data_IF_795022808944
#
_entry.id   IF_795022808944
#
_cell.length_a   1.000
_cell.length_b   1.000
_cell.length_c   1.000
_cell.angle_alpha   90.00
_cell.angle_beta   90.00
_cell.angle_gamma   90.00
#
_symmetry.space_group_name_H-M   'P 1'
#
loop_
_entity.id
_entity.type
_entity.pdbx_description
1 polymer ?
#
# COMPACT_ATOMS: atom_id res chain seq x y z
N UNK A 1 -34.58 -24.89 -13.15
CA UNK A 1 -33.95 -25.14 -12.74
C UNK A 1 -32.45 -25.80 -12.91
N UNK A 2 -31.87 -24.65 -13.29
CA UNK A 2 -30.14 -24.97 -14.35
C UNK A 2 -29.43 -25.05 -13.00
N UNK A 3 -28.51 -26.42 -13.12
CA UNK A 3 -27.97 -26.70 -12.22
C UNK A 3 -26.11 -25.51 -11.83
N UNK A 4 -26.14 -24.94 -10.50
CA UNK A 4 -24.57 -24.49 -10.27
C UNK A 4 -23.31 -25.72 -10.66
N UNK A 5 -22.89 -25.45 -11.72
CA UNK A 5 -21.63 -26.22 -11.57
C UNK A 5 -20.81 -25.31 -10.34
N UNK A 6 -20.60 -26.42 -9.59
CA UNK A 6 -19.80 -25.94 -8.63
C UNK A 6 -18.09 -26.09 -8.98
N UNK A 7 -17.67 -25.20 -9.85
CA UNK A 7 -15.95 -25.42 -9.82
C UNK A 7 -15.07 -25.32 -8.61
N UNK A 8 -14.65 -26.45 -8.05
CA UNK A 8 -14.24 -26.82 -6.75
C UNK A 8 -14.91 -27.36 -6.11
N UNK A 9 -15.27 -28.72 -6.15
CA UNK A 9 -15.68 -29.84 -5.24
C UNK A 9 -15.09 -29.95 -3.63
N UNK A 10 -14.99 -28.78 -2.80
CA UNK A 10 -14.74 -29.13 -1.78
C UNK A 10 -15.78 -28.13 -0.67
N UNK A 11 -15.67 -29.07 0.41
CA UNK A 11 -16.53 -28.98 1.32
C UNK A 11 -16.71 -28.22 2.34
N UNK A 12 -17.78 -27.20 2.81
CA UNK A 12 -17.55 -25.71 3.06
C UNK A 12 -16.60 -25.86 4.63
N UNK A 13 -16.39 -26.55 5.29
CA UNK A 13 -15.88 -26.19 6.77
C UNK A 13 -14.34 -25.78 7.01
N UNK A 14 -13.75 -24.84 5.99
CA UNK A 14 -12.31 -24.25 6.25
C UNK A 14 -13.12 -22.43 6.39
N UNK A 15 -14.39 -22.09 5.48
CA UNK A 15 -14.46 -21.01 5.62
C UNK A 15 -14.98 -20.16 7.05
N UNK A 16 -15.35 -20.84 7.95
CA UNK A 16 -15.87 -20.37 9.14
C UNK A 16 -14.63 -19.15 9.58
N UNK A 17 -13.77 -20.02 9.74
CA UNK A 17 -12.37 -19.89 10.50
C UNK A 17 -11.23 -18.69 9.42
N UNK A 18 -11.27 -18.71 8.20
CA UNK A 18 -10.74 -17.56 7.53
C UNK A 18 -11.89 -16.25 7.39
N UNK A 19 -13.21 -17.02 7.62
CA UNK A 19 -14.21 -15.80 7.93
C UNK A 19 -14.30 -15.08 9.02
N UNK A 20 -13.52 -15.65 10.18
CA UNK A 20 -13.64 -14.77 11.44
C UNK A 20 -12.39 -13.91 11.45
N UNK A 21 -10.84 -14.83 11.21
CA UNK A 21 -9.93 -14.29 10.71
C UNK A 21 -10.21 -12.84 9.77
N UNK A 22 -10.71 -13.34 8.47
CA UNK A 22 -11.10 -11.40 7.88
C UNK A 22 -12.21 -10.27 8.20
N UNK A 23 -12.46 -11.08 9.36
CA UNK A 23 -13.44 -9.96 10.45
C UNK A 23 -12.70 -9.59 11.21
N UNK A 24 -11.63 -10.13 11.88
CA UNK A 24 -10.55 -9.54 13.10
C UNK A 24 -9.90 -8.29 12.14
N UNK A 25 -9.47 -8.78 10.71
CA UNK A 25 -8.56 -8.16 9.88
C UNK A 25 -9.18 -6.93 10.13
N UNK A 26 -10.59 -6.51 9.27
CA UNK A 26 -11.49 -5.93 8.66
C UNK A 26 -12.11 -4.81 9.91
N UNK A 27 -11.78 -5.51 11.39
CA UNK A 27 -12.08 -4.98 12.53
C UNK A 27 -11.12 -3.99 13.21
N UNK A 28 -10.21 -4.31 13.29
CA UNK A 28 -8.83 -4.57 13.70
C UNK A 28 -8.18 -3.13 12.79
N UNK A 29 -8.39 -3.12 11.58
CA UNK A 29 -7.86 -1.82 10.49
C UNK A 29 -8.27 -1.02 11.04
N UNK A 30 -9.36 0.17 11.55
CA UNK A 30 -9.50 1.54 11.58
C UNK A 30 -8.81 2.13 12.98
N UNK A 31 -9.18 0.82 14.01
CA UNK A 31 -8.37 0.72 15.31
C UNK A 31 -6.77 1.43 15.44
N UNK A 32 -6.32 0.23 14.47
CA UNK A 32 -4.91 0.55 14.55
C UNK A 32 -4.26 1.82 13.28
N UNK A 33 -5.43 2.33 12.14
CA UNK A 33 -5.34 3.52 11.56
C UNK A 33 -4.74 4.67 12.05
N UNK A 34 -6.37 4.75 13.73
CA UNK A 34 -5.92 6.10 14.39
C UNK A 34 -4.78 5.91 15.54
N UNK A 35 -5.02 4.53 15.81
CA UNK A 35 -4.56 4.84 17.47
C UNK A 35 -2.83 4.26 17.41
N UNK A 36 -2.25 2.99 16.95
CA UNK A 36 -1.07 2.59 16.55
C UNK A 36 -1.30 2.23 14.80
N UNK A 37 -0.35 3.17 14.11
CA UNK A 37 -0.35 2.66 12.61
C UNK A 37 1.22 1.47 12.33
N UNK A 38 1.79 1.67 13.57
CA UNK A 38 2.74 0.97 13.23
C UNK A 38 2.45 -0.90 13.49
N UNK A 39 1.34 -1.36 13.95
CA UNK A 39 0.45 -2.07 14.41
C UNK A 39 0.04 -2.89 13.49
N UNK A 40 -0.12 -2.16 11.98
CA UNK A 40 -0.41 -2.86 10.90
C UNK A 40 0.55 -4.36 10.52
N UNK A 41 2.08 -3.80 10.87
CA UNK A 41 2.98 -4.99 11.17
C UNK A 41 2.68 -6.35 11.60
N UNK A 42 2.79 -6.15 13.04
CA UNK A 42 2.49 -7.84 13.68
C UNK A 42 0.77 -7.77 13.36
N UNK A 43 -0.28 -7.00 12.75
CA UNK A 43 -1.44 -7.71 12.36
C UNK A 43 -1.29 -8.15 11.50
N UNK A 44 -0.65 -7.55 10.73
CA UNK A 44 -0.64 -8.82 9.09
C UNK A 44 0.26 -10.00 9.41
N UNK A 45 1.17 -10.09 10.23
CA UNK A 45 1.85 -11.15 10.63
C UNK A 45 1.07 -12.15 11.12
N UNK A 46 0.32 -11.75 12.25
CA UNK A 46 -0.84 -12.80 13.15
C UNK A 46 -1.38 -13.31 12.10
N UNK A 47 -2.37 -12.14 11.18
CA UNK A 47 -3.45 -12.56 10.17
C UNK A 47 -2.79 -14.19 9.16
N UNK A 48 -1.77 -13.64 8.65
CA UNK A 48 -0.89 -14.58 8.56
C UNK A 48 -0.83 -15.94 8.65
N UNK A 49 -0.30 -16.08 10.22
CA UNK A 49 0.19 -17.47 11.02
C UNK A 49 -1.53 -17.84 11.36
N UNK A 50 -2.40 -17.18 11.50
CA UNK A 50 -3.90 -17.67 11.87
C UNK A 50 -4.83 -17.94 10.12
N UNK A 51 -3.97 -17.60 9.29
CA UNK A 51 -4.88 -18.20 7.78
C UNK A 51 -3.95 -19.56 7.29
N UNK A 52 -2.69 -19.62 7.79
CA UNK A 52 -2.26 -20.77 7.32
C UNK A 52 -3.18 -22.25 7.05
N UNK A 53 -3.96 -22.16 8.25
CA UNK A 53 -4.69 -23.55 7.73
C UNK A 53 -5.81 -23.30 6.87
N UNK A 54 -6.05 -22.71 6.11
CA UNK A 54 -7.04 -22.35 4.93
C UNK A 54 -5.55 -21.88 3.96
N UNK A 55 -4.37 -21.67 3.68
CA UNK A 55 -3.88 -21.55 2.75
C UNK A 55 -3.54 -22.37 1.64
N UNK A 56 -3.94 -22.27 0.69
CA UNK A 56 -3.83 -23.07 -0.82
C UNK A 56 -3.01 -22.53 -2.00
N UNK A 57 -1.87 -22.90 -2.08
CA UNK A 57 -1.01 -22.64 -3.01
C UNK A 57 -1.71 -22.52 -4.41
N UNK A 58 -1.99 -21.71 -5.20
CA UNK A 58 -2.66 -22.01 -6.58
C UNK A 58 -1.26 -21.59 -7.54
N UNK A 59 -0.89 -22.35 -8.71
CA UNK A 59 -0.20 -21.52 -10.01
C UNK A 59 -0.17 -20.19 -10.28
N UNK A 60 -1.61 -19.37 -9.92
CA UNK A 60 -1.85 -18.15 -10.10
C UNK A 60 -1.29 -17.13 -9.03
N UNK A 61 -0.63 -18.21 -7.73
CA UNK A 61 -0.03 -17.16 -6.40
C UNK A 61 1.24 -17.37 -6.72
N UNK A 62 1.69 -18.16 -7.50
CA UNK A 62 3.40 -18.54 -7.32
C UNK A 62 4.05 -17.40 -7.90
N UNK A 63 3.73 -16.67 -9.34
CA UNK A 63 4.59 -15.72 -9.77
C UNK A 63 5.00 -14.46 -8.98
N UNK A 64 3.72 -13.55 -8.85
CA UNK A 64 4.16 -12.84 -7.39
C UNK A 64 5.28 -13.01 -5.90
N UNK A 65 4.74 -14.26 -5.62
CA UNK A 65 5.73 -14.75 -4.27
C UNK A 65 7.05 -15.11 -4.65
N UNK A 66 7.53 -15.48 -6.25
CA UNK A 66 8.90 -16.19 -6.46
C UNK A 66 9.48 -14.62 -6.61
N UNK A 67 8.64 -13.54 -7.61
CA UNK A 67 9.60 -12.56 -7.84
C UNK A 67 9.99 -11.91 -6.06
N UNK A 68 8.74 -11.81 -5.22
CA UNK A 68 9.17 -10.93 -3.96
C UNK A 68 10.21 -12.10 -3.43
N UNK A 69 10.31 -13.15 -3.42
CA UNK A 69 11.66 -14.38 -3.03
C UNK A 69 13.11 -14.16 -3.33
N UNK A 70 12.48 -13.80 -4.64
CA UNK A 70 13.96 -13.05 -5.43
C UNK A 70 14.26 -11.79 -4.77
N UNK A 71 13.37 -10.97 -5.13
CA UNK A 71 13.78 -10.03 -4.50
C UNK A 71 14.06 -9.59 -2.64
N UNK A 72 13.67 -10.40 -1.81
CA UNK A 72 14.09 -11.00 -0.51
C UNK A 72 15.77 -11.48 -0.74
N UNK A 73 16.03 -12.56 -1.51
CA UNK A 73 17.05 -13.20 -1.39
C UNK A 73 18.51 -11.85 -2.13
N UNK A 74 18.07 -11.23 -3.35
CA UNK A 74 18.82 -10.45 -3.65
C UNK A 74 18.98 -9.15 -2.18
N UNK A 75 18.18 -9.09 -1.40
CA UNK A 75 18.44 -7.85 -0.54
C UNK A 75 19.14 -8.73 0.56
N UNK A 76 19.38 -10.15 1.18
CA UNK A 76 19.82 -10.63 1.84
C UNK A 76 21.38 -10.87 1.30
N UNK A 77 21.91 -11.49 0.01
CA UNK A 77 23.18 -11.18 -0.41
C UNK A 77 23.28 -9.79 -0.84
N UNK A 78 22.69 -8.80 -0.60
CA UNK A 78 23.55 -7.19 -0.59
C UNK A 78 24.17 -7.14 0.46
N UNK A 79 23.53 -7.85 2.06
CA UNK A 79 24.08 -7.38 2.69
C UNK A 79 25.17 -7.72 3.32
N UNK A 80 25.76 -8.85 2.14
CA UNK A 80 27.70 -8.54 2.25
C UNK A 80 28.16 -7.75 2.38
N UNK A 81 28.08 -6.71 1.29
CA UNK A 81 28.75 -5.56 0.98
C UNK A 81 27.94 -4.14 1.31
N UNK A 82 26.78 -4.38 2.35
CA UNK A 82 26.22 -3.32 2.71
C UNK A 82 27.02 -2.83 3.63
N UNK A 83 27.09 -1.32 3.66
CA UNK A 83 27.91 -0.72 4.86
C UNK A 83 27.03 -0.48 6.10
N UNK A 84 25.46 -1.05 6.18
CA UNK A 84 24.80 -1.35 7.39
C UNK A 84 24.98 -2.87 8.18
N UNK A 85 26.09 -3.57 7.41
CA UNK A 85 26.50 -4.94 7.95
C UNK A 85 26.59 -5.21 9.20
N UNK A 86 25.55 -5.79 10.13
CA UNK A 86 25.68 -5.85 11.65
C UNK A 86 26.85 -6.98 11.62
N UNK A 87 27.62 -7.03 12.74
CA UNK A 87 28.54 -7.97 12.98
C UNK A 87 27.64 -9.30 13.88
N UNK A 88 27.71 -10.03 13.05
CA UNK A 88 26.68 -11.15 13.65
C UNK A 88 27.29 -11.88 15.12
N UNK A 89 28.13 -11.34 15.69
CA UNK A 89 28.88 -11.75 16.91
C UNK A 89 28.48 -10.65 17.66
N UNK A 90 27.65 -9.52 17.28
CA UNK A 90 26.95 -8.50 18.23
C UNK A 90 25.41 -8.77 18.58
N UNK A 91 24.73 -9.91 17.28
CA UNK A 91 23.66 -10.16 17.66
C UNK A 91 23.23 -10.91 19.33
N UNK A 92 23.02 -10.92 20.36
CA UNK A 92 22.94 -10.73 21.70
C UNK A 92 21.93 -11.12 21.90
N UNK A 93 20.76 -9.85 21.71
CA UNK A 93 18.98 -9.80 22.23
C UNK A 93 18.44 -10.25 21.07
N UNK A 94 17.01 -10.10 21.50
CA UNK A 94 15.75 -10.05 20.35
C UNK A 94 15.93 -8.62 19.80
N UNK A 95 16.21 -7.40 20.71
CA UNK A 95 16.03 -6.10 20.34
C UNK A 95 17.25 -5.93 18.81
N UNK A 96 18.51 -7.17 19.09
CA UNK A 96 19.37 -7.03 17.78
C UNK A 96 18.63 -7.54 16.18
N UNK A 97 17.92 -8.78 16.38
CA UNK A 97 17.15 -9.51 15.70
C UNK A 97 16.70 -8.49 14.61
N UNK A 98 15.79 -7.83 15.50
CA UNK A 98 14.77 -6.97 14.96
C UNK A 98 15.08 -5.88 14.17
N UNK A 99 16.33 -5.15 14.55
CA UNK A 99 16.92 -3.87 13.25
C UNK A 99 17.77 -5.19 12.26
N UNK A 100 17.08 -6.19 11.56
CA UNK A 100 17.77 -7.06 10.86
C UNK A 100 16.61 -7.00 9.74
N UNK A 101 16.35 -5.82 8.66
CA UNK A 101 15.39 -5.77 7.82
C UNK A 101 15.15 -7.00 6.83
N UNK A 102 16.54 -7.90 6.63
CA UNK A 102 16.18 -8.57 5.71
C UNK A 102 15.73 -9.60 5.89
N UNK A 103 15.60 -10.27 7.45
CA UNK A 103 14.83 -11.35 8.13
C UNK A 103 13.64 -11.26 8.15
N UNK A 104 12.68 -9.66 8.17
CA UNK A 104 11.62 -8.95 8.42
C UNK A 104 11.20 -8.93 7.21
N UNK A 105 11.57 -8.99 5.47
CA UNK A 105 11.34 -9.23 4.88
C UNK A 105 10.74 -10.75 3.91
N UNK A 106 11.34 -11.45 4.69
CA UNK A 106 11.58 -12.76 4.60
C UNK A 106 10.20 -13.33 5.06
N UNK A 107 10.23 -13.02 6.36
CA UNK A 107 8.78 -13.05 7.55
C UNK A 107 8.20 -12.35 7.14
N UNK A 108 7.75 -11.49 6.44
CA UNK A 108 6.53 -10.24 6.31
C UNK A 108 6.03 -11.60 4.63
N UNK A 109 7.21 -11.80 3.83
CA UNK A 109 6.86 -12.47 2.58
C UNK A 109 6.11 -13.79 2.94
N UNK A 110 6.42 -14.66 4.34
CA UNK A 110 5.67 -15.95 4.79
C UNK A 110 4.33 -15.38 4.95
N UNK A 111 4.23 -14.22 5.77
CA UNK A 111 3.29 -14.02 6.95
C UNK A 111 2.42 -13.64 5.70
N UNK A 112 2.76 -12.17 5.13
CA UNK A 112 1.20 -11.42 4.58
C UNK A 112 1.21 -11.84 3.22
N UNK A 113 2.60 -12.82 2.62
CA UNK A 113 1.79 -13.26 1.81
C UNK A 113 0.70 -14.76 1.85
N UNK A 114 1.31 -15.32 2.94
CA UNK A 114 0.20 -16.32 3.47
C UNK A 114 -1.06 -15.67 3.93
N UNK A 115 -1.53 -14.32 4.49
CA UNK A 115 -2.94 -13.44 4.27
C UNK A 115 -3.18 -13.47 3.28
N UNK A 116 -2.64 -12.60 2.23
CA UNK A 116 -3.17 -12.59 0.94
C UNK A 116 -3.37 -13.81 0.19
N UNK A 117 -2.90 -14.49 0.46
CA UNK A 117 -3.27 -15.88 -0.77
C UNK A 117 -4.46 -16.73 0.19
N UNK A 118 -4.41 -16.25 1.64
CA UNK A 118 -5.13 -17.57 2.21
C UNK A 118 -6.73 -17.06 2.19
N UNK A 119 -6.61 -15.84 2.38
CA UNK A 119 -7.70 -14.98 2.30
C UNK A 119 -8.63 -14.53 1.04
N UNK A 120 -7.89 -14.94 0.12
CA UNK A 120 -8.07 -15.43 -1.59
C UNK A 120 -9.49 -16.83 -1.42
N UNK A 121 -9.59 -17.47 -0.25
CA UNK A 121 -10.26 -18.53 0.02
C UNK A 121 -11.72 -18.26 0.21
N UNK A 122 -11.99 -17.32 0.70
CA UNK A 122 -13.47 -16.61 1.09
C UNK A 122 -14.32 -16.98 0.46
N UNK A 123 -15.62 -17.67 0.84
CA UNK A 123 -16.78 -17.26 0.20
C UNK A 123 -17.56 -15.99 -0.03
N UNK A 124 -18.05 -15.81 -1.01
CA UNK A 124 -18.97 -14.69 -1.24
C UNK A 124 -19.51 -13.77 0.01
N UNK A 125 -20.41 -14.99 0.88
CA UNK A 125 -20.82 -14.54 1.87
C UNK A 125 -19.91 -14.02 2.67
N UNK A 126 -18.88 -14.29 3.48
CA UNK A 126 -17.71 -13.82 3.99
C UNK A 126 -17.26 -12.80 3.74
N UNK A 127 -16.88 -13.10 2.34
CA UNK A 127 -16.50 -11.03 1.62
C UNK A 127 -17.09 -10.20 1.39
N UNK A 128 -18.30 -10.61 0.98
CA UNK A 128 -19.52 -9.74 1.35
C UNK A 128 -19.98 -9.13 2.76
N UNK A 129 -19.59 -9.89 3.66
CA UNK A 129 -19.57 -9.52 5.48
C UNK A 129 -18.42 -8.57 5.93
N UNK A 130 -17.61 -8.79 5.21
CA UNK A 130 -15.56 -8.29 5.43
C UNK A 130 -15.95 -7.18 5.25
N UNK A 131 -16.14 -7.36 3.80
CA UNK A 131 -16.12 -5.79 2.66
C UNK A 131 -16.93 -4.73 3.19
N UNK A 132 -18.68 -5.46 3.74
CA UNK A 132 -19.35 -4.66 4.60
C UNK A 132 -18.71 -3.57 5.84
N UNK A 133 -18.24 -4.70 6.31
CA UNK A 133 -17.85 -4.23 8.18
C UNK A 133 -16.46 -2.90 7.34
N UNK A 134 -15.30 -3.72 6.81
CA UNK A 134 -14.33 -2.91 6.64
C UNK A 134 -14.81 -1.16 5.86
N UNK A 135 -15.81 -1.38 4.72
CA UNK A 135 -16.77 -0.24 4.26
C UNK A 135 -17.16 0.85 5.07
N UNK A 136 -17.62 0.34 6.23
CA UNK A 136 -18.34 1.42 7.03
C UNK A 136 -17.79 2.10 8.04
N UNK A 137 -16.56 0.88 8.45
CA UNK A 137 -15.77 1.03 9.62
C UNK A 137 -14.67 2.17 8.94
N UNK A 138 -13.98 2.32 7.34
CA UNK A 138 -13.66 3.41 7.20
C UNK A 138 -14.05 4.35 7.02
N UNK A 139 -15.35 4.58 6.59
CA UNK A 139 -16.62 5.62 6.56
C UNK A 139 -15.93 6.51 8.57
N UNK A 140 -16.86 5.51 9.14
CA UNK A 140 -16.30 5.93 10.67
C UNK A 140 -15.03 6.36 11.65
N UNK A 141 -14.17 5.56 10.43
CA UNK A 141 -12.57 6.55 10.73
C UNK A 141 -12.27 8.00 9.95
N UNK A 142 -12.97 8.01 8.72
CA UNK A 142 -12.68 9.09 7.85
C UNK A 142 -13.82 10.33 9.00
N UNK A 143 -14.71 10.25 9.47
CA UNK A 143 -15.36 11.32 10.22
C UNK A 143 -14.59 11.51 11.57
N UNK A 144 -14.30 10.14 12.33
CA UNK A 144 -13.84 10.61 13.42
C UNK A 144 -12.20 11.57 13.75
N UNK A 145 -11.56 11.21 12.60
CA UNK A 145 -10.54 11.43 12.08
C UNK A 145 -10.21 13.01 11.84
N UNK A 146 -11.32 13.22 10.53
CA UNK A 146 -11.57 14.64 10.40
C UNK A 146 -11.97 15.69 11.72
N UNK A 147 -13.18 15.13 12.67
CA UNK A 147 -13.29 15.67 13.74
C UNK A 147 -11.83 15.89 14.97
N UNK A 148 -11.41 15.17 14.86
CA UNK A 148 -10.04 15.06 16.08
C UNK A 148 -9.11 16.11 15.43
N UNK A 149 -8.68 16.14 13.82
CA UNK A 149 -8.12 16.90 13.19
C UNK A 149 -8.16 18.63 13.38
N UNK A 150 -9.64 17.83 12.60
CA UNK A 150 -10.23 19.92 12.87
C UNK A 150 -10.49 20.28 14.34
N UNK A 151 -10.39 19.50 15.71
CA UNK A 151 -10.41 20.28 17.05
C UNK A 151 -9.44 20.37 17.36
N UNK A 152 -7.68 20.13 16.93
CA UNK A 152 -6.34 19.67 17.51
C UNK A 152 -6.23 18.95 18.49
N UNK A 153 -6.74 17.78 17.87
CA UNK A 153 -6.78 15.94 18.25
C UNK A 153 -6.98 15.76 19.72
N UNK A 154 -8.25 16.43 20.10
CA UNK A 154 -7.97 16.20 21.55
C UNK A 154 -8.60 14.73 22.04
N UNK A 155 -9.42 13.75 21.19
CA UNK A 155 -9.91 13.10 20.98
C UNK A 155 -8.59 11.65 21.54
N UNK A 156 -7.81 12.09 20.27
CA UNK A 156 -6.35 11.58 20.13
C UNK A 156 -5.43 11.62 22.11
N UNK A 157 -5.79 12.60 22.01
CA UNK A 157 -4.39 12.74 23.44
C UNK A 157 -5.22 12.52 24.74
N UNK A 158 -6.38 12.67 24.59
CA UNK A 158 -7.57 12.07 26.01
C UNK A 158 -7.19 10.66 26.00
N UNK A 159 -6.88 9.57 25.06
CA UNK A 159 -6.73 8.21 24.43
C UNK A 159 -5.39 8.12 24.99
N UNK A 160 -4.09 9.19 25.07
CA UNK A 160 -2.87 8.51 25.54
C UNK A 160 -2.73 9.11 26.89
N UNK A 161 -3.28 10.51 27.29
CA UNK A 161 -3.42 10.71 28.58
C UNK A 161 -4.17 9.41 29.67
N UNK A 162 -4.92 8.71 29.30
CA UNK A 162 -5.67 7.44 30.31
C UNK A 162 -4.46 6.38 29.77
N UNK A 163 -3.95 6.06 29.05
CA UNK A 163 -2.93 4.88 28.68
C UNK A 163 -0.97 5.46 29.30
N UNK A 164 -1.55 6.37 30.24
CA UNK A 164 -0.43 7.67 30.93
C UNK A 164 0.64 8.12 29.99
N UNK A 165 0.62 8.18 29.09
CA UNK A 165 1.66 8.58 28.03
C UNK A 165 0.87 9.95 27.39
N UNK A 166 0.47 11.04 28.19
CA UNK A 166 0.23 12.60 27.75
C UNK A 166 1.22 12.74 26.09
N UNK A 167 -0.01 13.18 25.32
CA UNK A 167 1.12 13.46 24.42
C UNK A 167 0.66 15.08 24.23
N UNK A 168 2.01 15.86 23.46
CA UNK A 168 1.50 17.56 23.05
C UNK A 168 0.77 17.61 21.59
N UNK A 169 -0.11 18.62 22.02
CA UNK A 169 -1.21 18.82 20.98
C UNK A 169 -0.61 18.62 19.32
N UNK A 170 0.64 19.54 19.06
CA UNK A 170 1.55 19.65 18.10
C UNK A 170 1.99 18.14 17.61
N UNK A 171 1.86 17.04 18.39
CA UNK A 171 2.46 15.66 17.89
C UNK A 171 1.20 14.97 17.86
N UNK A 172 0.10 15.25 18.40
CA UNK A 172 -0.89 14.42 18.06
C UNK A 172 -1.25 14.51 16.78
N UNK A 173 -1.35 15.85 16.53
CA UNK A 173 -1.99 16.42 15.39
C UNK A 173 -1.08 15.54 13.84
N UNK A 174 -0.10 15.50 13.77
CA UNK A 174 1.47 14.91 13.29
C UNK A 174 0.88 12.77 13.36
N UNK A 175 0.79 12.62 14.68
CA UNK A 175 0.63 11.23 14.80
C UNK A 175 -1.26 10.55 14.23
N UNK A 176 -2.31 11.91 13.68
CA UNK A 176 -3.50 11.60 13.41
C UNK A 176 -3.64 11.48 11.80
N UNK A 177 -2.19 12.60 11.32
CA UNK A 177 -2.29 12.22 9.72
C UNK A 177 -2.03 11.03 9.39
N UNK A 178 -0.96 10.06 9.93
CA UNK A 178 -0.82 8.96 10.22
C UNK A 178 -2.35 7.75 9.35
N UNK A 179 -3.58 7.97 9.91
CA UNK A 179 -4.66 7.51 9.62
C UNK A 179 -4.84 7.62 8.34
N UNK A 180 -4.59 8.71 7.37
CA UNK A 180 -4.84 9.45 6.19
C UNK A 180 -4.43 8.58 5.26
N UNK A 181 -2.73 7.62 5.77
CA UNK A 181 -2.40 6.74 4.82
C UNK A 181 -3.21 5.41 4.88
N UNK A 182 -4.16 5.12 5.61
CA UNK A 182 -5.09 3.85 6.04
C UNK A 182 -6.15 4.64 4.71
N UNK A 183 -6.72 5.46 5.31
CA UNK A 183 -7.65 6.31 4.23
C UNK A 183 -7.78 6.05 2.62
N UNK A 184 -6.25 6.57 2.62
CA UNK A 184 -6.09 6.85 0.89
C UNK A 184 -5.63 5.68 0.28
N UNK A 185 -5.48 4.51 1.15
CA UNK A 185 -4.91 3.34 0.50
C UNK A 185 -6.33 2.54 0.27
N UNK A 186 -7.33 2.13 1.21
CA UNK A 186 -8.41 1.74 1.35
C UNK A 186 -9.84 2.42 0.84
N UNK A 187 -9.66 3.86 0.04
CA UNK A 187 -10.17 5.00 -0.46
C UNK A 187 -10.96 4.18 -1.45
N UNK A 188 -10.16 3.54 -2.76
CA UNK A 188 -11.12 2.67 -3.63
C UNK A 188 -11.64 1.84 -3.25
N UNK A 189 -10.78 0.71 -2.90
CA UNK A 189 -11.88 -0.72 -2.68
C UNK A 189 -13.23 -0.36 -1.80
N UNK A 190 -13.31 0.47 -0.90
CA UNK A 190 -14.74 0.82 0.00
C UNK A 190 -15.23 1.76 -0.88
N UNK A 191 -14.93 2.89 -1.89
CA UNK A 191 -15.64 3.41 -2.85
C UNK A 191 -16.38 2.06 -3.42
N UNK A 192 -15.45 1.51 -4.07
CA UNK A 192 -16.11 0.42 -5.01
C UNK A 192 -17.65 -0.38 -4.23
N UNK A 193 -17.11 -0.98 -3.30
CA UNK A 193 -18.12 -1.33 -1.99
C UNK A 193 -19.56 -0.39 -1.98
N UNK A 194 -19.07 0.86 -1.30
CA UNK A 194 -20.14 1.96 -1.10
C UNK A 194 -20.98 2.09 -2.62
N UNK A 195 -20.32 2.24 -3.55
CA UNK A 195 -20.98 2.24 -4.70
C UNK A 195 -22.16 1.66 -5.60
N UNK A 196 -21.75 0.22 -5.44
CA UNK A 196 -22.16 -1.40 -5.07
C UNK A 196 -23.85 -1.28 -4.33
N UNK A 197 -23.71 -0.43 -3.09
CA UNK A 197 -24.73 -0.56 -2.17
C UNK A 197 -25.53 0.89 -2.71
N UNK A 198 -25.52 1.48 -3.48
CA UNK A 198 -26.04 3.13 -3.53
C UNK A 198 -26.03 3.32 -2.16
N UNK A 199 -25.02 4.07 -1.50
CA UNK A 199 -24.60 4.72 -0.20
C UNK A 199 -23.85 5.73 -0.82
N UNK A 200 -24.61 6.93 -1.70
CA UNK A 200 -23.79 8.26 -2.00
C UNK A 200 -23.39 8.75 -0.73
N UNK A 201 -23.94 9.26 0.39
CA UNK A 201 -23.62 9.93 1.45
C UNK A 201 -22.71 9.52 2.26
N UNK A 202 -22.56 8.12 2.06
CA UNK A 202 -21.27 7.65 2.93
C UNK A 202 -20.18 7.55 2.12
N UNK A 203 -20.17 7.82 0.99
CA UNK A 203 -18.78 7.94 -0.39
C UNK A 203 -18.62 9.51 -0.07
N UNK A 204 -19.40 10.46 -0.08
CA UNK A 204 -19.32 12.20 0.22
C UNK A 204 -18.95 11.89 1.99
N UNK A 205 -18.79 10.86 2.66
CA UNK A 205 -18.29 11.30 4.12
C UNK A 205 -16.51 10.99 3.80
N UNK A 206 -16.39 9.94 3.10
CA UNK A 206 -15.34 9.17 2.87
C UNK A 206 -14.61 10.13 2.26
N UNK A 207 -15.03 11.00 1.10
CA UNK A 207 -14.06 11.65 0.27
C UNK A 207 -14.36 13.25 0.99
N UNK A 208 -14.67 13.21 1.44
CA UNK A 208 -14.53 14.98 2.38
C UNK A 208 -13.88 14.26 3.70
N UNK A 209 -14.09 13.47 4.70
CA UNK A 209 -13.15 13.04 5.56
C UNK A 209 -11.79 12.77 5.13
N UNK A 210 -11.30 12.38 4.23
CA UNK A 210 -10.03 12.02 3.42
C UNK A 210 -9.64 13.01 3.09
N UNK A 211 -10.21 13.76 2.52
CA UNK A 211 -9.31 15.00 1.64
C UNK A 211 -9.34 15.90 2.54
N UNK A 212 -10.48 16.50 3.56
CA UNK A 212 -10.23 17.63 4.61
C UNK A 212 -9.21 17.36 5.22
N UNK A 213 -9.35 16.40 6.35
CA UNK A 213 -8.33 15.29 7.24
C UNK A 213 -6.57 15.67 6.79
N UNK A 214 -6.82 15.45 5.18
CA UNK A 214 -5.26 15.43 4.81
C UNK A 214 -4.69 16.32 4.90
N UNK A 215 -5.50 17.73 4.62
CA UNK A 215 -5.73 19.14 4.44
C UNK A 215 -4.89 19.57 6.20
N UNK A 216 -5.66 19.15 6.67
CA UNK A 216 -5.49 19.96 8.06
C UNK A 216 -4.29 19.11 8.46
N UNK A 217 -4.13 17.97 8.67
CA UNK A 217 -2.54 17.51 8.76
C UNK A 217 -1.77 17.51 8.22
N UNK A 218 -1.50 18.48 6.77
CA UNK A 218 -0.05 18.52 6.23
C UNK A 218 -0.08 17.26 5.16
N UNK A 219 -0.46 15.92 5.09
CA UNK A 219 -0.16 14.87 4.83
C UNK A 219 -0.79 15.10 2.77
N UNK A 220 -0.10 16.32 2.15
CA UNK A 220 -0.13 16.12 1.12
C UNK A 220 0.28 15.31 0.12
N UNK A 221 1.34 14.28 0.70
CA UNK A 221 1.28 12.92 -0.15
C UNK A 221 -0.02 12.33 -0.48
N UNK A 222 -1.05 11.97 0.86
CA UNK A 222 -2.35 11.47 0.81
C UNK A 222 -2.77 12.33 -0.30
N UNK A 223 -2.95 13.41 -0.76
CA UNK A 223 -4.18 14.33 -1.50
C UNK A 223 -3.19 13.93 -2.70
N UNK A 224 -2.00 13.98 -3.56
CA UNK A 224 -1.18 13.64 -4.55
C UNK A 224 -1.51 12.18 -5.02
N UNK A 225 -1.40 11.41 -4.27
CA UNK A 225 -1.98 9.72 -4.55
C UNK A 225 -3.14 9.37 -4.61
N UNK A 226 -4.03 10.50 -3.99
CA UNK A 226 -5.71 10.40 -4.22
C UNK A 226 -5.77 10.54 -5.79
N UNK A 227 -5.10 12.29 -5.93
CA UNK A 227 -5.34 12.62 -7.28
C UNK A 227 -5.00 11.48 -8.38
N UNK A 228 -3.82 11.38 -8.51
CA UNK A 228 -2.94 10.44 -9.70
C UNK A 228 -3.61 8.66 -9.44
N UNK A 229 -4.10 8.61 -8.24
CA UNK A 229 -5.06 7.42 -8.35
C UNK A 229 -6.57 7.45 -8.93
N UNK A 230 -6.79 8.67 -9.00
CA UNK A 230 -8.17 9.34 -9.80
C UNK A 230 -8.22 9.49 -11.28
N UNK A 231 -6.89 9.69 -11.88
CA UNK A 231 -6.08 9.83 -13.29
C UNK A 231 -6.14 7.97 -13.84
N UNK A 232 -5.75 7.39 -12.56
CA UNK A 232 -5.33 6.27 -12.97
C UNK A 232 -6.55 5.35 -12.89
N UNK A 233 -7.34 5.29 -12.32
CA UNK A 233 -9.28 5.17 -12.05
C UNK A 233 -9.87 6.13 -13.42
N UNK A 234 -9.85 6.71 -13.62
CA UNK A 234 -10.24 7.58 -14.83
C UNK A 234 -9.76 7.20 -16.49
N UNK A 235 -8.34 6.89 -16.53
CA UNK A 235 -7.73 6.18 -17.77
C UNK A 235 -8.47 4.61 -17.39
N UNK A 236 -8.45 3.96 -17.44
CA UNK A 236 -8.66 2.62 -16.85
C UNK A 236 -10.50 2.19 -16.82
N UNK A 237 -10.79 3.24 -15.89
CA UNK A 237 -12.44 2.94 -16.27
C UNK A 237 -13.27 3.81 -17.77
N UNK A 238 -12.16 4.37 -18.44
CA UNK A 238 -12.82 4.92 -19.60
C UNK A 238 -11.92 4.61 -21.46
N UNK A 239 -10.78 4.24 -20.97
CA UNK A 239 -10.09 3.21 -21.89
C UNK A 239 -10.09 1.96 -21.85
N UNK A 240 -10.67 1.56 -20.59
CA UNK A 240 -10.40 -0.14 -20.50
C UNK A 240 -8.96 -0.22 -20.86
N UNK A 241 -9.36 -1.50 -21.20
CA UNK A 241 -8.08 -2.77 -21.65
C UNK A 241 -6.25 -1.95 -21.94
N UNK A 242 -7.13 -0.31 -22.90
CA UNK A 242 -5.98 0.15 -23.42
C UNK A 242 -5.41 1.25 -22.35
N UNK A 243 -6.64 1.70 -21.72
CA UNK A 243 -5.53 2.29 -20.20
C UNK A 243 -5.18 1.73 -19.32
N UNK A 244 -5.28 0.47 -19.03
CA UNK A 244 -5.03 -0.69 -18.25
C UNK A 244 -3.34 -1.05 -18.72
N UNK A 245 -3.01 -1.14 -20.01
CA UNK A 245 -1.99 -1.26 -21.01
C UNK A 245 -1.15 0.00 -20.79
N UNK A 246 -1.76 1.05 -20.87
CA UNK A 246 -0.48 1.57 -20.50
C UNK A 246 -0.50 2.15 -19.04
N UNK A 247 -1.46 1.69 -18.09
CA UNK A 247 -1.18 1.89 -17.18
C UNK A 247 0.07 1.05 -16.69
N UNK A 248 0.47 -0.21 -17.10
CA UNK A 248 1.75 -0.87 -16.99
C UNK A 248 3.09 -0.24 -17.32
N UNK A 249 3.24 0.71 -18.53
CA UNK A 249 4.37 1.35 -19.12
C UNK A 249 4.67 2.31 -18.17
N UNK A 250 3.37 3.27 -17.57
CA UNK A 250 3.45 4.50 -16.63
C UNK A 250 4.12 3.68 -14.89
N UNK A 251 3.69 2.41 -14.78
CA UNK A 251 4.06 1.99 -13.39
C UNK A 251 5.54 1.01 -13.83
N UNK A 252 5.76 1.15 -14.69
CA UNK A 252 6.99 0.54 -14.85
C UNK A 252 8.38 1.90 -15.01
N UNK A 253 7.85 2.49 -15.91
CA UNK A 253 8.41 4.31 -15.78
C UNK A 253 9.27 4.37 -14.32
N UNK A 254 8.95 5.01 -13.04
CA UNK A 254 9.43 4.93 -11.95
C UNK A 254 10.41 4.26 -11.69
N UNK A 255 10.50 3.07 -12.13
CA UNK A 255 11.58 1.88 -11.61
C UNK A 255 12.68 2.32 -12.18
N UNK A 256 12.56 2.77 -13.38
CA UNK A 256 13.81 2.28 -14.32
C UNK A 256 14.54 3.86 -14.68
N UNK A 257 13.63 4.75 -14.24
CA UNK A 257 13.91 6.71 -14.53
C UNK A 257 13.78 6.79 -13.37
N UNK A 258 13.91 6.86 -12.29
CA UNK A 258 13.81 7.28 -10.94
C UNK A 258 15.10 8.15 -10.60
N UNK A 259 16.18 7.54 -10.69
CA UNK A 259 17.40 8.39 -11.08
C UNK A 259 18.26 9.14 -11.68
N UNK A 260 17.76 8.47 -12.91
CA UNK A 260 18.33 9.56 -14.19
C UNK A 260 17.01 10.95 -14.29
N UNK A 261 15.42 10.68 -14.08
CA UNK A 261 14.67 11.67 -13.83
C UNK A 261 15.23 12.98 -12.63
N UNK A 262 16.07 12.45 -11.58
CA UNK A 262 16.38 13.56 -10.48
C UNK A 262 17.60 14.10 -11.07
N UNK A 263 18.36 13.44 -11.86
CA UNK A 263 19.51 13.80 -12.33
C UNK A 263 19.66 14.64 -13.06
N UNK A 264 18.53 14.69 -14.63
CA UNK A 264 18.48 15.43 -15.25
C UNK A 264 17.67 16.58 -14.78
N UNK A 265 16.44 16.21 -13.82
CA UNK A 265 16.22 17.54 -13.07
C UNK A 265 17.17 18.80 -12.74
N UNK A 266 18.36 18.28 -11.88
CA UNK A 266 19.59 19.08 -11.70
C UNK A 266 20.38 19.89 -12.96
N UNK A 267 20.66 18.84 -13.39
CA UNK A 267 21.25 19.48 -14.78
C UNK A 267 20.59 20.62 -15.59
N UNK A 268 19.27 20.40 -15.39
CA UNK A 268 18.80 21.39 -16.25
C UNK A 268 17.85 22.72 -15.71
N UNK A 269 18.90 22.50 -14.46
CA UNK A 269 18.10 23.80 -13.03
C UNK A 269 16.54 23.61 -12.37
N UNK A 270 15.79 22.55 -12.84
CA UNK A 270 13.97 22.36 -12.25
C UNK A 270 14.59 21.92 -10.83
N UNK A 271 15.07 21.29 -10.25
CA UNK A 271 15.57 20.97 -8.41
C UNK A 271 15.94 22.32 -8.39
N UNK A 272 16.64 22.86 -8.55
CA UNK A 272 16.66 24.52 -8.37
C UNK A 272 16.16 25.53 -8.57
N UNK A 273 14.88 25.13 -9.18
CA UNK A 273 13.89 26.35 -9.55
C UNK A 273 13.08 25.82 -8.09
N UNK A 274 12.70 24.46 -8.11
CA UNK A 274 11.64 23.61 -7.17
C UNK A 274 11.96 23.77 -5.33
N UNK A 275 13.47 24.34 -5.26
CA UNK A 275 13.84 24.35 -3.65
C UNK A 275 13.22 25.98 -3.46
N UNK A 276 13.13 27.04 -4.25
CA UNK A 276 12.63 28.11 -4.39
C UNK A 276 11.03 28.28 -3.97
N UNK A 277 10.57 27.22 -4.25
CA UNK A 277 8.69 27.25 -4.37
C UNK A 277 8.46 26.40 -3.25
N UNK A 278 8.99 24.89 -3.07
CA UNK A 278 8.17 24.24 -2.28
C UNK A 278 8.47 24.48 -0.65
N UNK A 279 7.13 23.89 0.46
CA UNK A 279 7.56 24.11 1.69
C UNK A 279 8.88 23.16 2.08
N UNK A 280 9.50 23.87 3.35
CA UNK A 280 10.85 23.19 3.98
C UNK A 280 11.12 21.54 4.34
N UNK A 281 9.38 20.78 4.34
CA UNK A 281 9.61 19.20 4.46
C UNK A 281 9.80 19.07 2.48
N UNK A 282 9.41 19.62 1.80
CA UNK A 282 9.74 19.45 0.32
C UNK A 282 11.09 19.45 -0.06
N UNK A 283 11.54 20.45 0.75
CA UNK A 283 12.85 21.46 0.35
C UNK A 283 13.80 20.35 0.86
N UNK A 284 13.73 19.51 1.99
CA UNK A 284 14.86 18.83 2.68
C UNK A 284 14.32 17.21 1.63
N UNK A 285 13.59 16.77 1.36
CA UNK A 285 13.06 15.52 0.19
C UNK A 285 14.08 15.91 -1.06
N UNK A 286 14.31 17.31 -1.75
CA UNK A 286 14.60 17.47 -3.05
C UNK A 286 16.52 17.48 -2.50
N UNK A 287 16.65 17.85 -1.69
CA UNK A 287 18.54 17.48 -1.15
C UNK A 287 18.63 15.65 -0.99
N UNK A 288 17.46 14.85 -0.30
CA UNK A 288 17.82 13.72 -0.14
C UNK A 288 17.66 13.05 -1.31
N UNK A 289 16.54 13.30 -2.52
CA UNK A 289 16.59 12.98 -3.75
C UNK A 289 17.86 13.12 -4.53
N UNK A 290 18.25 14.43 -4.78
CA UNK A 290 19.40 14.72 -5.21
C UNK A 290 20.73 13.95 -4.71
N UNK A 291 21.17 14.00 -3.27
CA UNK A 291 21.94 13.20 -2.97
C UNK A 291 21.95 11.20 -3.09
N UNK A 292 20.69 10.71 -2.93
CA UNK A 292 20.42 9.56 -3.71
C UNK A 292 20.80 9.11 -5.02
N UNK A 293 20.17 9.93 -5.69
CA UNK A 293 20.33 9.83 -7.31
C UNK A 293 21.93 9.81 -7.57
N UNK A 294 22.65 10.68 -7.14
CA UNK A 294 24.29 11.33 -7.21
C UNK A 294 24.68 9.79 -6.67
N UNK A 295 24.89 9.24 -5.72
CA UNK A 295 25.21 7.82 -4.87
C UNK A 295 24.57 6.81 -5.41
N UNK A 296 23.48 6.73 -6.50
CA UNK A 296 23.46 5.53 -6.88
C UNK A 296 24.72 5.47 -8.08
N UNK A 297 25.48 6.63 -8.80
CA UNK A 297 25.70 6.26 -9.94
C UNK A 297 26.99 5.59 -9.56
N UNK A 298 27.24 4.88 -8.71
CA UNK A 298 29.14 4.89 -7.63
C UNK A 298 28.80 3.15 -7.86
N UNK A 299 27.13 2.97 -7.44
CA UNK A 299 27.02 1.14 -8.12
C UNK A 299 25.57 1.12 -8.40
N UNK A 300 25.61 1.15 -9.72
CA UNK A 300 24.51 1.57 -10.24
C UNK A 300 23.60 0.15 -10.53
N UNK A 301 24.71 -1.08 -10.64
CA UNK A 301 23.37 -2.17 -11.03
C UNK A 301 23.75 -2.90 -9.58
N UNK A 302 24.39 -2.95 -8.53
CA UNK A 302 24.58 -3.72 -7.04
C UNK A 302 23.82 -2.71 -6.68
N UNK A 303 23.81 -1.96 -6.23
CA UNK A 303 23.58 -0.57 -5.28
C UNK A 303 24.83 -0.71 -3.97
N UNK A 304 24.43 0.06 -3.05
CA UNK A 304 25.22 -0.27 -1.55
C UNK A 304 24.99 -0.94 -0.55
N UNK A 305 23.71 -1.78 -1.17
CA UNK A 305 23.61 -2.71 0.12
C UNK A 305 21.95 -2.72 0.65
N UNK A 306 21.48 -3.44 1.05
CA UNK A 306 20.13 -3.46 2.22
C UNK A 306 20.42 -2.23 3.51
N UNK A 307 19.97 -1.39 3.71
CA UNK A 307 19.80 -0.62 4.60
C UNK A 307 20.63 0.92 4.41
N UNK A 308 21.40 0.49 3.63
CA UNK A 308 22.69 1.63 3.07
C UNK A 308 21.98 2.87 3.55
N UNK A 309 20.72 3.42 3.27
CA UNK A 309 20.76 4.36 3.33
C UNK A 309 20.19 4.80 4.79
N UNK A 310 20.61 4.36 5.95
CA UNK A 310 20.67 4.46 7.64
C UNK A 310 22.04 4.89 7.94
N UNK A 311 23.14 4.91 6.80
CA UNK A 311 24.41 5.07 6.68
C UNK A 311 25.08 6.28 6.49
N UNK A 312 24.25 7.46 5.66
CA UNK A 312 24.60 8.78 5.57
C UNK A 312 24.22 9.90 5.67
N UNK A 313 23.77 9.51 7.56
CA UNK A 313 23.93 10.64 8.18
C UNK A 313 22.94 11.18 8.09
N UNK A 314 22.79 12.67 8.13
CA UNK A 314 22.45 14.24 7.65
C UNK A 314 21.55 13.94 5.93
N UNK A 315 22.80 13.57 5.39
CA UNK A 315 22.00 13.43 3.85
C UNK A 315 20.78 12.27 3.81
N UNK A 316 20.78 11.70 3.98
CA UNK A 316 19.51 10.35 4.20
C UNK A 316 18.97 10.25 5.96
N UNK A 317 18.50 11.08 6.48
CA UNK A 317 18.24 10.75 8.00
C UNK A 317 17.77 9.36 8.63
N UNK A 318 17.30 8.66 8.10
CA UNK A 318 16.25 7.62 7.91
C UNK A 318 16.26 6.74 6.80
N UNK A 319 15.82 7.12 5.64
CA UNK A 319 15.45 6.79 4.46
C UNK A 319 14.94 7.80 3.49
N UNK A 320 15.02 7.66 2.06
CA UNK A 320 15.04 8.40 0.85
C UNK A 320 13.78 9.31 0.78
N UNK A 321 12.82 8.53 1.55
CA UNK A 321 11.20 9.09 1.60
C UNK A 321 10.83 8.78 0.02
N UNK A 322 11.31 8.34 -0.84
CA UNK A 322 10.96 7.95 -2.27
C UNK A 322 11.38 5.97 -2.46
N UNK A 323 10.35 5.26 -2.13
CA UNK A 323 10.89 3.79 -2.46
C UNK A 323 11.49 3.55 -3.73
N UNK A 324 11.22 4.15 -4.83
CA UNK A 324 12.20 4.21 -6.04
C UNK A 324 13.78 4.06 -5.97
N UNK A 325 13.50 5.08 -6.05
CA UNK A 325 15.09 6.22 -5.27
C UNK A 325 15.56 4.83 -4.47
N UNK A 326 15.25 4.67 -3.09
CA UNK A 326 15.91 3.77 -1.87
C UNK A 326 16.00 2.30 -2.90
N UNK A 327 15.41 2.05 -3.83
CA UNK A 327 15.61 0.81 -4.12
C UNK A 327 16.99 0.95 -5.16
N UNK A 328 16.27 1.80 -6.23
CA UNK A 328 18.21 2.00 -6.75
C UNK A 328 19.28 2.45 -5.49
N UNK A 329 19.18 3.11 -4.59
CA UNK A 329 20.30 3.12 -3.91
C UNK A 329 20.75 2.01 -2.95
N UNK A 330 19.81 1.30 -2.73
CA UNK A 330 20.55 -0.23 -1.68
C UNK A 330 20.29 -1.12 -2.88
N UNK A 331 19.34 -1.37 -3.45
CA UNK A 331 19.66 -2.79 -4.33
C UNK A 331 20.32 -2.50 -5.81
N UNK A 332 20.44 -1.01 -6.21
CA UNK A 332 20.38 -1.40 -7.62
C UNK A 332 19.58 -0.93 -9.07
N UNK A 333 20.16 -1.33 -9.93
CA UNK A 333 19.31 -1.55 -10.51
C UNK A 333 18.77 -3.20 -11.02
N UNK A 334 19.21 -4.12 -10.16
CA UNK A 334 18.82 -5.82 -10.23
C UNK A 334 17.61 -5.47 -9.23
N UNK A 335 17.52 -4.87 -7.41
CA UNK A 335 16.76 -4.67 -6.80
C UNK A 335 15.41 -3.53 -7.40
N UNK A 336 15.48 -2.87 -8.14
CA UNK A 336 14.48 -1.54 -8.91
C UNK A 336 13.91 -2.74 -10.28
N UNK A 337 14.55 -3.61 -10.75
CA UNK A 337 13.75 -4.51 -12.12
C UNK A 337 12.78 -5.59 -10.88
N UNK A 338 13.65 -5.75 -9.80
CA UNK A 338 13.13 -7.10 -9.50
C UNK A 338 11.25 -6.36 -8.87
N UNK A 339 11.62 -5.30 -8.11
CA UNK A 339 10.52 -4.74 -7.52
C UNK A 339 9.54 -3.77 -8.78
N UNK A 340 9.76 -3.53 -10.08
CA UNK A 340 9.16 -3.02 -11.07
C UNK A 340 8.48 -4.21 -11.94
N UNK A 341 8.81 -5.11 -11.87
CA UNK A 341 8.65 -6.46 -12.05
C UNK A 341 7.30 -7.14 -11.41
N UNK A 342 7.38 -7.00 -9.97
CA UNK A 342 6.38 -7.04 -9.09
C UNK A 342 5.58 -6.52 -9.32
N UNK A 343 5.76 -5.17 -9.43
CA UNK A 343 4.37 -3.94 -9.91
C UNK A 343 3.89 -3.96 -11.26
N UNK A 344 4.75 -3.93 -12.15
CA UNK A 344 4.54 -4.28 -13.33
C UNK A 344 3.27 -5.75 -13.68
N UNK A 345 3.42 -6.40 -12.89
CA UNK A 345 2.74 -8.13 -12.96
C UNK A 345 1.42 -7.56 -11.78
N UNK A 346 1.26 -6.84 -10.90
CA UNK A 346 0.52 -6.28 -10.22
C UNK A 346 -0.34 -5.05 -11.20
N UNK A 347 0.11 -4.20 -12.13
CA UNK A 347 -0.93 -3.46 -13.07
C UNK A 347 -0.92 -4.96 -14.47
N UNK A 348 -0.44 -5.59 -15.03
CA UNK A 348 -0.96 -6.87 -15.76
C UNK A 348 -2.43 -7.06 -14.77
N UNK A 349 -2.44 -7.27 -13.76
CA UNK A 349 -3.71 -7.81 -12.87
C UNK A 349 -4.41 -7.09 -13.03
N UNK A 350 -4.23 -5.71 -13.26
CA UNK A 350 -5.18 -4.92 -14.03
C UNK A 350 -5.95 -5.20 -15.31
N UNK A 351 -4.69 -4.91 -16.28
CA UNK A 351 -5.46 -5.47 -17.73
C UNK A 351 -6.23 -6.83 -17.84
N UNK A 352 -6.10 -7.65 -16.99
CA UNK A 352 -6.69 -8.89 -17.29
C UNK A 352 -8.35 -8.42 -16.68
N UNK A 353 -8.36 -7.92 -15.28
CA UNK A 353 -9.36 -7.67 -14.64
C UNK A 353 -10.36 -6.53 -15.50
N UNK A 354 -9.72 -5.66 -16.39
CA UNK A 354 -10.30 -5.00 -17.27
C UNK A 354 -11.25 -5.74 -18.06
N UNK A 355 -10.78 -7.01 -18.71
CA UNK A 355 -11.56 -7.80 -19.90
C UNK A 355 -13.39 -8.69 -18.88
N UNK A 356 -13.56 -8.40 -17.72
CA UNK A 356 -14.19 -9.08 -16.85
C UNK A 356 -15.04 -7.87 -16.48
N UNK A 357 -14.57 -7.14 -15.59
CA UNK A 357 -14.92 -5.65 -15.29
C UNK A 357 -13.86 -4.18 -15.29
N UNK A 358 -14.66 -3.23 -16.02
CA UNK A 358 -14.11 -1.96 -16.11
C UNK A 358 -14.19 -1.08 -14.49
N UNK A 359 -15.32 -1.29 -13.94
CA UNK A 359 -15.11 -0.93 -12.35
C UNK A 359 -13.96 -1.59 -11.43
N UNK A 360 -14.40 -2.73 -11.23
CA UNK A 360 -13.08 -3.55 -10.50
C UNK A 360 -11.54 -2.83 -11.05
N UNK A 361 -11.03 -3.18 -12.55
CA UNK A 361 -9.99 -2.79 -12.96
C UNK A 361 -9.87 -1.44 -12.47
N UNK A 362 -10.74 -0.50 -12.62
CA UNK A 362 -10.28 1.00 -12.05
C UNK A 362 -10.04 1.40 -10.49
N UNK A 363 -10.93 0.56 -9.75
CA UNK A 363 -10.34 0.20 -8.56
C UNK A 363 -9.00 -0.10 -8.28
N UNK A 364 -8.91 -1.03 -8.74
CA UNK A 364 -7.52 -2.00 -8.61
C UNK A 364 -6.27 -0.97 -9.09
N UNK A 365 -6.46 -0.03 -9.99
CA UNK A 365 -5.22 0.51 -10.68
C UNK A 365 -5.58 1.91 -10.08
N UNK A 366 -6.65 2.40 -9.31
CA UNK A 366 -5.94 3.46 -8.38
C UNK A 366 -5.96 3.03 -7.15
N UNK A 367 -6.05 1.75 -6.64
CA UNK A 367 -4.97 1.33 -5.49
C UNK A 367 -3.56 1.10 -5.67
N UNK A 368 -3.22 0.15 -6.42
CA UNK A 368 -2.22 0.46 -7.20
C UNK A 368 -0.78 2.00 -7.27
N UNK A 369 -1.23 2.49 -8.23
CA UNK A 369 -1.47 4.38 -8.25
C UNK A 369 -1.07 4.86 -6.83
N UNK A 370 -2.07 4.58 -5.80
CA UNK A 370 -1.99 5.81 -4.44
C UNK A 370 -1.18 5.26 -4.25
N UNK A 371 -0.64 3.42 -3.83
CA UNK A 371 0.41 3.09 -3.54
C UNK A 371 1.91 3.27 -3.60
N UNK A 372 1.70 3.52 -4.76
CA UNK A 372 3.19 3.79 -5.56
C UNK A 372 3.56 5.22 -5.27
N UNK A 373 2.39 6.21 -5.12
CA UNK A 373 2.67 7.27 -5.37
C UNK A 373 2.87 7.74 -3.54
N UNK A 374 2.35 7.02 -2.65
CA UNK A 374 2.61 7.60 -1.02
C UNK A 374 3.64 6.70 -1.00
N UNK A 375 4.30 5.48 -1.62
CA UNK A 375 5.90 5.21 -1.75
C UNK A 375 6.73 5.80 -1.87
N UNK A 376 6.39 6.59 -2.92
CA UNK A 376 7.72 7.72 -3.47
C UNK A 376 7.69 8.89 -2.99
N UNK A 377 6.92 9.07 -2.21
CA UNK A 377 6.57 10.82 -1.09
C UNK A 377 6.59 10.41 0.11
N UNK A 378 6.56 9.39 0.99
CA UNK A 378 6.50 9.49 2.17
C UNK A 378 7.39 8.58 3.00
N UNK A 379 7.73 7.10 2.80
CA UNK A 379 8.21 6.23 3.61
C UNK A 379 9.77 5.49 2.80
N UNK A 380 10.03 4.93 3.56
CA UNK A 380 11.35 4.18 3.14
C UNK A 380 10.69 2.90 3.00
N UNK A 381 10.93 2.45 1.54
CA UNK A 381 10.45 0.95 1.16
C UNK A 381 10.18 -0.02 1.98
N UNK A 382 11.13 -0.44 2.98
CA UNK A 382 11.15 -1.62 4.17
C UNK A 382 10.08 -1.44 4.96
N UNK A 383 9.26 -0.13 5.50
CA UNK A 383 8.41 0.08 6.76
C UNK A 383 7.85 -1.27 6.35
N UNK A 384 7.47 -2.10 7.90
CA UNK A 384 7.46 -3.07 7.60
C UNK A 384 4.87 -3.30 7.68
N UNK A 385 4.82 -2.08 8.70
CA UNK A 385 3.40 -1.11 8.88
C UNK A 385 3.45 -0.76 7.24
N UNK A 386 3.87 -0.61 6.48
CA UNK A 386 3.67 0.08 4.60
C UNK A 386 3.51 -1.01 4.40
N UNK A 387 4.10 -1.86 4.00
CA UNK A 387 4.37 -3.35 3.55
C UNK A 387 3.03 -3.96 4.17
N UNK A 388 2.65 -3.89 5.35
CA UNK A 388 1.71 -4.87 5.57
C UNK A 388 0.09 -3.84 5.37
N UNK A 389 0.06 -2.05 5.35
CA UNK A 389 -1.36 -1.83 4.73
C UNK A 389 -1.10 -2.09 3.32
N UNK A 390 -0.37 -1.89 2.57
CA UNK A 390 -0.50 -2.47 1.17
C UNK A 390 -0.80 -3.73 1.08
N UNK A 391 -0.30 -5.41 1.44
CA UNK A 391 -1.33 -6.58 1.23
C UNK A 391 -2.47 -6.70 2.46
N UNK A 392 -2.94 -5.63 2.55
CA UNK A 392 -4.36 -5.03 3.40
C UNK A 392 -4.84 -4.84 2.35
N UNK A 393 -4.84 -3.74 1.28
CA UNK A 393 -5.11 -3.10 0.38
C UNK A 393 -5.44 -4.00 -1.11
N UNK A 394 -4.28 -5.20 -0.94
CA UNK A 394 -4.56 -6.11 -2.03
C UNK A 394 -5.74 -6.87 -1.72
N UNK A 395 -5.65 -7.58 -0.26
CA UNK A 395 -6.56 -8.27 0.13
C UNK A 395 -7.81 -7.28 0.14
N UNK A 396 -7.84 -6.53 0.24
CA UNK A 396 -9.68 -5.14 0.25
C UNK A 396 -9.98 -5.09 -1.02
N UNK A 397 -9.08 -5.27 -1.97
CA UNK A 397 -9.47 -5.28 -3.52
C UNK A 397 -10.15 -6.60 -3.76
N UNK A 398 -9.30 -7.98 -3.07
CA UNK A 398 -9.98 -8.99 -3.09
C UNK A 398 -11.15 -9.28 -3.08
N UNK A 399 -11.68 -9.02 -1.89
CA UNK A 399 -12.80 -8.84 -0.78
C UNK A 399 -13.75 -8.12 -1.75
N UNK A 400 -13.82 -6.97 -2.40
CA UNK A 400 -15.02 -6.05 -3.61
C UNK A 400 -14.65 -7.15 -4.54
N UNK A 401 -14.07 -8.03 -5.43
CA UNK A 401 -14.07 -8.69 -6.30
C UNK A 401 -14.98 -10.25 -6.66
N UNK A 402 -14.66 -10.36 -4.60
CA UNK A 402 -15.37 -11.81 -4.01
C UNK A 402 -16.66 -11.43 -3.40
N UNK A 403 -17.54 -10.25 -3.80
CA UNK A 403 -18.34 -10.00 -3.13
C UNK A 403 -20.04 -10.07 -4.35
N UNK A 404 -19.26 -10.75 -5.29
CA UNK A 404 -19.98 -10.38 -6.08
C UNK A 404 -20.56 -9.07 -6.59
N UNK A 405 -20.69 -8.81 -8.30
CA UNK A 405 -21.94 -7.82 -8.35
C UNK A 405 -23.36 -7.96 -7.98
N UNK A 406 -24.04 -7.12 -6.82
CA UNK A 406 -25.60 -7.20 -6.90
C UNK A 406 -25.66 -7.53 -8.99
N UNK A 407 -26.30 -8.51 -8.48
CA UNK A 407 -27.07 -8.42 -10.39
C UNK A 407 -27.33 -6.83 -10.63
N UNK A 408 -27.03 -6.84 -11.47
CA UNK A 408 -26.72 -5.61 -13.00
C UNK A 408 -27.82 -5.49 -13.44
N UNK A 409 -29.06 -5.81 -12.96
CA UNK A 409 -30.09 -6.27 -14.06
C UNK A 409 -30.05 -4.84 -14.73
N UNK A 410 -30.53 -4.80 -16.11
CA UNK A 410 -31.17 -4.28 -17.24
C UNK A 410 -30.70 -2.51 -17.18
N UNK A 411 -29.00 -2.43 -16.90
CA UNK A 411 -28.63 -0.95 -17.57
C UNK A 411 -28.13 -0.72 -18.88
N UNK A 412 -27.99 -2.23 -19.25
CA UNK A 412 -27.25 -2.34 -20.76
C UNK A 412 -28.40 -2.29 -21.49
N UNK A 413 -29.96 -2.11 -21.61
CA UNK A 413 -30.73 -2.10 -22.24
C UNK A 413 -30.79 -0.03 -22.33
N UNK A 414 -30.12 0.55 -22.77
CA UNK A 414 -30.33 1.94 -23.50
C UNK A 414 -29.67 1.68 -25.21
N UNK A 415 -29.82 0.30 -25.54
CA UNK A 415 -30.28 0.18 -27.28
C UNK A 415 -31.29 1.92 -27.41
N UNK A 416 -31.02 2.25 -28.13
CA UNK A 416 -32.01 3.44 -28.92
C UNK A 416 -32.74 2.36 -29.64
N UNK A 417 -33.93 1.81 -29.43
CA UNK A 417 -35.02 1.36 -30.19
C UNK A 417 -35.54 2.87 -31.21
N UNK A 418 -34.91 2.73 -32.32
CA UNK A 418 -35.64 3.41 -33.40
C UNK A 418 -34.23 4.22 -34.40
#
# INVERSE_FOLDING_TARGET
MTASVTVDGVAPRRTPWLGGVAIFLVVMTPLLAYLAPLGFAPLMALVGLLALPGLRLTRAAAPPLLILLALALWALVSMTWSPAAIDPATLKDYGDIEKLTAVKLVLQLATYGAAAVALRGLSEAWAGRAGMILAYAMVGLAVLVTIDAATGAPIYQALHAVTGEPIRPDVALVKVSLATYALALLFWPVSLILSRRHAPRAILLLVVGTVVTSKLVSSDACLVALAAGGLAWLLVRYAGRTGAKVLVVLVAAPFVLAPLAVLAGVETGVIAWLHKLVPASWDARLNIWTFAADHVQTHPFRGWGLDASRTFGMAIPLHTHNAQLQLWLELGAVGAALAGVFFCWLAYGVVRISERSRGEAAMAAGALVSYLVIGALSFGVWQEWWLGLGALTLIACDLVRRMGAPDEGDWDELTPLA
#
